data_IF_688597643435
#
_entry.id   IF_688597643435
#
_cell.length_a   1.000
_cell.length_b   1.000
_cell.length_c   1.000
_cell.angle_alpha   90.00
_cell.angle_beta   90.00
_cell.angle_gamma   90.00
#
_symmetry.space_group_name_H-M   'P 1'
#
loop_
_entity.id
_entity.type
_entity.pdbx_description
1 polymer ?
#
# COMPACT_ATOMS: atom_id res chain seq x y z
N UNK A 1 33.31 -2.90 15.77
CA UNK A 1 31.72 -3.67 16.23
C UNK A 1 31.00 -3.40 15.46
N UNK A 2 30.05 -4.14 14.17
CA UNK A 2 29.93 -3.44 13.17
C UNK A 2 28.86 -2.83 13.00
N UNK A 3 28.76 -1.69 12.28
CA UNK A 3 26.94 -1.06 12.04
C UNK A 3 26.00 -2.69 11.48
N UNK A 4 26.69 -3.54 10.69
CA UNK A 4 25.72 -4.55 10.10
C UNK A 4 24.65 -4.68 11.39
N UNK A 5 24.95 -4.81 12.53
CA UNK A 5 24.45 -5.46 13.73
C UNK A 5 23.19 -4.68 13.97
N UNK A 6 23.21 -3.63 14.04
CA UNK A 6 22.13 -2.54 14.28
C UNK A 6 20.57 -2.43 13.39
N UNK A 7 21.89 -2.61 11.89
CA UNK A 7 20.43 -2.55 11.12
C UNK A 7 19.86 -3.97 10.84
N UNK A 8 20.28 -5.20 11.18
CA UNK A 8 19.40 -5.99 11.77
C UNK A 8 18.59 -6.25 12.51
N UNK A 9 18.69 -5.64 13.67
CA UNK A 9 17.62 -5.57 14.44
C UNK A 9 16.33 -4.93 14.42
N UNK A 10 16.63 -4.20 14.00
CA UNK A 10 15.41 -3.02 13.53
C UNK A 10 14.10 -3.37 12.95
N UNK A 11 14.47 -4.24 11.74
CA UNK A 11 13.88 -4.74 10.17
C UNK A 11 12.81 -6.08 11.17
N UNK A 12 13.07 -6.59 11.78
CA UNK A 12 12.67 -7.91 12.11
C UNK A 12 11.21 -6.99 13.36
N UNK A 13 10.86 -6.14 13.85
CA UNK A 13 9.52 -5.43 14.19
C UNK A 13 8.99 -4.99 13.47
N UNK A 14 9.18 -4.39 11.92
CA UNK A 14 9.04 -3.39 10.84
C UNK A 14 8.11 -4.46 10.01
N UNK A 15 8.24 -5.92 10.23
CA UNK A 15 7.76 -7.34 9.38
C UNK A 15 6.62 -7.55 9.79
N UNK A 16 6.56 -7.61 11.15
CA UNK A 16 4.73 -8.11 11.57
C UNK A 16 3.58 -6.95 11.15
N UNK A 17 4.51 -5.73 11.30
CA UNK A 17 3.68 -4.23 11.12
C UNK A 17 3.09 -4.15 9.96
N UNK A 18 4.42 -4.54 8.93
CA UNK A 18 3.87 -4.55 7.13
C UNK A 18 3.06 -5.71 6.99
N UNK A 19 3.07 -7.10 7.46
CA UNK A 19 2.12 -7.77 7.19
C UNK A 19 1.24 -7.71 7.89
N UNK A 20 0.54 -7.30 9.01
CA UNK A 20 -0.35 -7.09 10.25
C UNK A 20 -1.26 -6.39 8.92
N UNK A 21 -0.72 -4.94 8.16
CA UNK A 21 -1.39 -3.79 7.17
C UNK A 21 -1.96 -4.78 6.06
N UNK A 22 -0.87 -5.41 5.66
CA UNK A 22 -0.93 -6.28 4.28
C UNK A 22 -2.42 -7.06 4.37
N UNK A 23 -2.40 -7.95 5.95
CA UNK A 23 -3.17 -8.45 6.14
C UNK A 23 -5.08 -7.61 6.57
N UNK A 24 -4.71 -6.53 7.04
CA UNK A 24 -5.79 -5.42 7.30
C UNK A 24 -6.55 -5.17 5.85
N UNK A 25 -5.56 -4.89 4.81
CA UNK A 25 -6.20 -4.76 3.85
C UNK A 25 -6.30 -5.48 2.58
N UNK A 26 -6.35 -6.62 2.84
CA UNK A 26 -6.19 -8.03 2.07
C UNK A 26 -7.81 -7.72 1.14
N UNK A 27 -7.88 -8.19 0.47
CA UNK A 27 -9.55 -8.94 -0.55
C UNK A 27 -10.32 -9.70 0.22
N UNK A 28 -10.40 -9.92 1.25
CA UNK A 28 -10.90 -10.93 2.13
C UNK A 28 -12.32 -11.40 1.40
N UNK A 29 -12.78 -10.25 1.22
CA UNK A 29 -14.34 -10.13 0.98
C UNK A 29 -14.78 -11.07 -0.70
N UNK A 30 -13.34 -10.49 -1.59
CA UNK A 30 -13.84 -11.31 -2.95
C UNK A 30 -13.02 -12.74 -2.99
N UNK A 31 -11.63 -13.04 -1.69
CA UNK A 31 -11.47 -14.26 -2.22
C UNK A 31 -12.40 -15.78 -1.45
N UNK A 32 -13.16 -14.45 -0.07
CA UNK A 32 -14.60 -15.79 0.18
C UNK A 32 -15.57 -16.19 -0.44
N UNK A 33 -16.00 -15.26 -1.34
CA UNK A 33 -17.10 -14.96 -2.93
C UNK A 33 -15.98 -16.11 -3.79
N UNK A 34 -14.96 -16.56 -3.79
CA UNK A 34 -14.27 -17.81 -5.02
C UNK A 34 -13.62 -18.66 -4.01
N UNK A 35 -14.26 -19.12 -2.82
CA UNK A 35 -13.85 -20.17 -1.93
C UNK A 35 -12.52 -20.15 -1.42
N UNK A 36 -12.48 -21.17 -0.75
CA UNK A 36 -11.07 -21.57 0.36
C UNK A 36 -9.79 -21.41 -0.11
N UNK A 37 -9.60 -21.54 -1.80
CA UNK A 37 -8.35 -21.71 -2.17
C UNK A 37 -7.91 -20.24 -2.79
N UNK A 38 -8.69 -19.67 -2.59
CA UNK A 38 -8.63 -18.17 -3.16
C UNK A 38 -7.90 -17.10 -1.53
N UNK A 39 -8.89 -17.61 -0.16
CA UNK A 39 -8.52 -17.13 1.26
C UNK A 39 -7.52 -17.63 1.03
N UNK A 40 -6.55 -18.67 0.65
CA UNK A 40 -5.33 -18.84 1.16
C UNK A 40 -4.55 -18.73 0.30
N UNK A 41 -4.42 -17.96 -1.12
CA UNK A 41 -3.83 -17.24 -1.98
C UNK A 41 -4.03 -16.26 -0.94
N UNK A 42 -4.88 -15.23 -1.21
CA UNK A 42 -4.45 -14.29 -0.53
C UNK A 42 -3.95 -14.12 0.64
N UNK A 43 -3.71 -15.16 1.70
CA UNK A 43 -2.93 -15.06 2.74
C UNK A 43 -1.79 -15.10 2.55
N UNK A 44 -1.59 -15.79 1.60
CA UNK A 44 0.19 -15.72 0.76
C UNK A 44 0.49 -14.97 0.37
N UNK A 45 -0.07 -14.30 -0.52
CA UNK A 45 0.14 -12.89 -1.15
C UNK A 45 0.03 -11.80 0.43
N UNK A 46 -0.48 -11.76 1.22
CA UNK A 46 -0.29 -10.65 2.47
C UNK A 46 1.01 -11.61 2.86
N UNK A 47 1.28 -12.23 3.01
CA UNK A 47 2.73 -13.10 4.13
C UNK A 47 3.78 -12.10 3.13
N UNK A 48 3.75 -12.95 1.44
CA UNK A 48 5.19 -12.18 0.75
C UNK A 48 5.19 -10.49 0.54
N UNK A 49 3.83 -9.80 0.57
CA UNK A 49 3.90 -8.86 0.82
C UNK A 49 3.44 -8.26 -0.90
N UNK A 50 3.33 -9.21 -1.07
CA UNK A 50 3.17 -8.68 -2.94
C UNK A 50 1.52 -8.62 -3.08
N UNK A 51 0.50 -8.44 -2.30
CA UNK A 51 -0.87 -7.67 -2.48
C UNK A 51 -0.85 -6.62 -2.40
N UNK A 52 0.35 -5.54 -1.84
CA UNK A 52 0.34 -4.31 -1.63
C UNK A 52 1.45 -3.80 -2.95
N UNK A 53 0.89 -2.45 -3.14
CA UNK A 53 1.82 -1.61 -4.34
C UNK A 53 1.93 -0.05 -3.67
N UNK A 54 3.55 0.02 -3.68
CA UNK A 54 3.70 1.54 -3.22
C UNK A 54 3.38 2.39 -4.32
N UNK A 55 2.83 3.46 -4.24
CA UNK A 55 2.69 4.74 -5.04
C UNK A 55 3.24 5.89 -4.23
N UNK A 56 3.73 6.66 -5.29
CA UNK A 56 4.54 7.78 -5.03
C UNK A 56 4.07 9.37 -5.65
N UNK A 57 3.55 9.97 -4.99
CA UNK A 57 3.48 11.50 -5.46
C UNK A 57 4.15 12.20 -5.22
N UNK A 58 4.58 13.24 -6.16
CA UNK A 58 5.61 14.54 -5.69
C UNK A 58 4.47 15.18 -5.23
N UNK A 59 5.43 15.98 -4.09
CA UNK A 59 4.78 17.34 -2.99
C UNK A 59 4.82 18.89 -4.25
N UNK A 60 5.23 18.45 -5.33
CA UNK A 60 4.68 19.94 -6.44
C UNK A 60 3.59 20.28 -6.49
N UNK A 61 2.40 19.45 -6.36
CA UNK A 61 1.07 19.93 -6.73
C UNK A 61 0.19 20.19 -5.19
N UNK A 62 0.91 20.49 -3.94
CA UNK A 62 0.19 20.93 -2.91
C UNK A 62 -0.83 19.93 -2.55
N UNK A 63 -1.10 19.07 -3.26
CA UNK A 63 -2.46 18.47 -2.86
C UNK A 63 -2.29 17.16 -1.84
N UNK A 64 -2.81 16.99 -0.30
CA UNK A 64 -2.41 16.40 0.93
C UNK A 64 -2.50 15.14 0.44
N UNK A 65 -1.71 14.24 1.50
CA UNK A 65 -2.40 12.40 1.78
C UNK A 65 -3.99 13.04 2.21
N UNK A 66 -4.24 13.50 2.84
CA UNK A 66 -5.50 13.83 3.46
C UNK A 66 -6.69 13.29 1.71
N UNK A 67 -6.49 13.98 1.23
CA UNK A 67 -6.95 14.68 0.28
C UNK A 67 -6.64 13.12 -1.11
N UNK A 68 -5.69 12.86 -1.44
CA UNK A 68 -5.12 11.73 -1.79
C UNK A 68 -6.22 10.31 -1.20
N UNK A 69 -6.20 10.53 0.38
CA UNK A 69 -6.86 9.19 0.48
C UNK A 69 -8.17 9.41 0.54
N UNK A 70 -9.29 10.67 0.93
CA UNK A 70 -10.69 10.91 0.65
C UNK A 70 -11.17 10.41 -0.99
N UNK A 71 -10.24 11.03 -2.11
CA UNK A 71 -10.49 10.93 -3.56
C UNK A 71 -10.71 9.39 -3.50
N UNK A 72 -9.07 8.79 -3.22
CA UNK A 72 -9.14 6.91 -3.90
C UNK A 72 -10.35 6.18 -2.62
N UNK A 73 -10.72 6.44 -1.80
CA UNK A 73 -11.43 5.99 -1.03
C UNK A 73 -13.09 6.07 -1.41
N UNK A 74 -13.11 7.05 -2.10
CA UNK A 74 -14.22 7.07 -2.32
C UNK A 74 -14.66 6.38 -4.16
N UNK A 75 -13.74 5.92 -4.33
CA UNK A 75 -13.88 4.51 -5.57
C UNK A 75 -13.29 3.18 -5.16
N UNK A 76 -13.48 3.28 -3.69
CA UNK A 76 -13.27 2.19 -3.22
C UNK A 76 -11.79 1.27 -3.30
N UNK A 77 -11.16 2.04 -3.19
CA UNK A 77 -9.34 1.91 -2.77
C UNK A 77 -9.02 2.01 -1.88
N UNK A 78 -8.75 1.22 -0.87
CA UNK A 78 -7.69 1.68 0.78
C UNK A 78 -6.81 2.17 0.24
N UNK A 79 -6.43 3.13 0.81
CA UNK A 79 -4.71 3.47 1.13
C UNK A 79 -4.33 3.16 3.04
N UNK A 80 -2.86 2.86 2.45
CA UNK A 80 -2.18 2.63 3.91
C UNK A 80 -0.87 2.43 3.54
N UNK A 81 -0.04 2.74 5.03
CA UNK A 81 1.61 2.87 4.95
C UNK A 81 1.87 4.10 4.36
N UNK A 82 1.67 5.29 4.99
CA UNK A 82 1.54 6.47 4.76
C UNK A 82 3.20 7.17 5.39
N UNK A 83 3.89 7.42 4.26
CA UNK A 83 5.17 8.22 4.74
C UNK A 83 5.64 9.40 3.87
N UNK A 84 6.01 10.15 4.06
CA UNK A 84 6.47 11.56 3.77
C UNK A 84 7.97 11.42 3.77
N UNK A 85 8.87 11.40 2.41
CA UNK A 85 10.26 11.20 1.95
C UNK A 85 10.33 12.37 1.02
N UNK A 86 11.40 12.97 1.45
CA UNK A 86 11.74 14.11 0.68
C UNK A 86 10.73 15.39 0.35
N UNK A 87 10.72 15.21 -1.11
CA UNK A 87 9.62 16.26 -1.57
C UNK A 87 8.33 15.42 -1.89
N UNK A 88 7.40 14.69 -1.27
CA UNK A 88 6.42 13.82 -1.65
C UNK A 88 6.14 13.08 -0.70
N UNK A 89 4.94 12.13 -1.03
CA UNK A 89 4.60 11.05 -0.53
C UNK A 89 4.30 9.78 -0.91
N UNK A 90 4.90 8.84 -0.31
CA UNK A 90 4.29 7.00 -0.58
C UNK A 90 3.26 6.63 0.33
N UNK A 91 2.81 6.11 -0.41
CA UNK A 91 1.15 4.97 0.23
C UNK A 91 1.32 3.86 -0.30
N UNK A 92 0.50 3.06 0.31
CA UNK A 92 0.30 1.47 -0.39
C UNK A 92 -1.30 1.75 -0.70
N UNK A 93 -2.05 0.44 -1.83
CA UNK A 93 -2.73 0.15 -2.35
C UNK A 93 -2.50 -1.12 -2.38
N UNK A 94 -3.78 -1.67 -3.04
CA UNK A 94 -3.90 -3.19 -3.41
C UNK A 94 -3.34 -3.39 -4.75
N UNK A 95 -2.49 -4.01 -4.77
CA UNK A 95 -1.81 -4.49 -6.19
C UNK A 95 -2.71 -4.71 -7.67
N UNK A 96 -3.45 -5.20 -6.88
CA UNK A 96 -4.95 -5.61 -7.67
C UNK A 96 -5.64 -3.82 -8.52
N UNK A 97 -5.42 -3.08 -7.63
CA UNK A 97 -6.51 -1.63 -7.95
C UNK A 97 -5.08 -0.96 -8.10
N UNK A 98 -3.76 -0.76 -8.33
CA UNK A 98 -2.89 0.12 -8.69
C UNK A 98 -3.40 0.54 -9.81
N UNK A 99 -3.16 0.03 -11.01
CA UNK A 99 -3.25 0.73 -12.52
C UNK A 99 -4.74 1.37 -12.37
N UNK A 100 -5.49 1.27 -11.50
CA UNK A 100 -6.87 1.87 -11.44
C UNK A 100 -6.83 3.34 -10.64
N UNK A 101 -5.91 3.31 -9.49
CA UNK A 101 -5.57 4.23 -8.40
C UNK A 101 -4.38 5.45 -9.84
N UNK A 102 -3.75 5.32 -10.15
CA UNK A 102 -2.85 5.79 -10.86
C UNK A 102 -3.51 6.29 -12.31
N UNK A 103 -4.55 5.36 -12.90
CA UNK A 103 -5.33 6.25 -13.98
C UNK A 103 -6.40 7.28 -13.19
N UNK A 104 -6.52 6.92 -12.25
CA UNK A 104 -7.98 8.27 -11.02
C UNK A 104 -6.85 9.20 -10.71
N UNK A 105 -5.97 8.84 -10.06
CA UNK A 105 -4.77 9.90 -9.95
C UNK A 105 -4.77 10.90 -10.72
N UNK A 106 -3.79 10.43 -11.94
CA UNK A 106 -3.63 11.03 -13.15
C UNK A 106 -4.61 11.79 -13.75
N UNK A 107 -6.24 11.40 -13.64
CA UNK A 107 -7.42 11.80 -14.30
C UNK A 107 -7.49 13.68 -13.49
N UNK A 108 -7.10 12.66 -12.06
CA UNK A 108 -7.55 14.18 -11.78
C UNK A 108 -6.08 15.57 -11.43
N UNK A 109 -4.97 15.26 -12.22
CA UNK A 109 -4.18 15.81 -12.40
C UNK A 109 -2.52 15.65 -11.48
N UNK A 110 -2.87 14.79 -10.54
CA UNK A 110 -2.29 13.92 -9.94
C UNK A 110 -1.27 13.19 -10.43
N UNK A 111 0.61 13.48 -11.01
CA UNK A 111 1.48 12.44 -10.85
C UNK A 111 1.81 11.69 -9.71
N UNK A 112 1.50 10.64 -10.28
CA UNK A 112 2.05 9.36 -9.89
C UNK A 112 3.07 8.79 -10.18
N UNK A 113 4.23 8.29 -9.49
CA UNK A 113 5.36 7.18 -10.06
C UNK A 113 5.30 5.97 -9.41
#
# INVERSE_FOLDING_TARGET
MRITERLTSFYWLLLPQFIAETLWYADWKRAKKRGLLFVIWELALCMLSINAHALFIENSEGVSGSQVHQFLSGYGIPTWGWSYIDDGMRFHVRSRQADKAQRLLLGAGIIVQ
#
